data_IF_963320545680
#
_entry.id   IF_963320545680
#
_cell.length_a   1.000
_cell.length_b   1.000
_cell.length_c   1.000
_cell.angle_alpha   90.00
_cell.angle_beta   90.00
_cell.angle_gamma   90.00
#
_symmetry.space_group_name_H-M   'P 1'
#
loop_
_entity.id
_entity.type
_entity.pdbx_description
1 polymer ?
#
# COMPACT_ATOMS: atom_id res chain seq x y z
N UNK A 1 53.31 -26.78 -18.39
CA UNK A 1 55.26 -26.80 -18.64
C UNK A 1 54.50 -25.37 -19.62
N UNK A 2 55.11 -24.88 -19.85
CA UNK A 2 56.61 -23.35 -19.11
C UNK A 2 56.62 -22.40 -19.63
N UNK A 3 56.66 -21.16 -18.49
CA UNK A 3 56.80 -19.76 -18.87
C UNK A 3 57.76 -19.37 -19.97
N UNK A 4 57.60 -18.62 -20.47
CA UNK A 4 58.14 -17.72 -20.89
C UNK A 4 57.39 -16.01 -21.80
N UNK A 5 57.58 -15.05 -20.78
CA UNK A 5 59.14 -14.23 -20.11
C UNK A 5 59.23 -12.78 -21.10
N UNK A 6 59.06 -11.86 -20.78
CA UNK A 6 60.27 -10.39 -20.95
C UNK A 6 59.66 -9.44 -21.46
N UNK A 7 59.84 -8.32 -20.63
CA UNK A 7 60.15 -6.97 -21.66
C UNK A 7 59.47 -5.84 -20.92
N UNK A 8 59.73 -5.02 -19.74
CA UNK A 8 60.92 -4.16 -19.35
C UNK A 8 61.32 -2.88 -20.44
N UNK A 9 61.66 -1.95 -19.63
CA UNK A 9 61.70 -0.39 -19.52
C UNK A 9 60.96 0.55 -20.50
N UNK A 10 61.23 1.90 -20.07
CA UNK A 10 61.48 2.82 -19.04
C UNK A 10 61.14 4.10 -19.24
N UNK A 11 61.04 4.62 -17.64
CA UNK A 11 61.46 6.01 -17.86
C UNK A 11 61.29 7.06 -18.56
N UNK A 12 60.44 8.57 -19.10
CA UNK A 12 60.92 9.75 -19.19
C UNK A 12 60.64 10.72 -18.31
N UNK A 13 61.22 11.66 -17.66
CA UNK A 13 60.20 12.99 -17.21
C UNK A 13 61.28 14.32 -17.85
N UNK A 14 60.45 15.04 -18.75
CA UNK A 14 60.96 16.37 -18.44
C UNK A 14 59.73 17.37 -18.23
N UNK A 15 60.18 18.14 -16.88
CA UNK A 15 60.36 19.78 -17.36
C UNK A 15 59.51 20.37 -17.36
N UNK A 16 59.04 21.34 -16.28
CA UNK A 16 58.23 22.48 -16.18
C UNK A 16 58.21 23.87 -17.56
N UNK A 17 56.75 24.20 -17.88
CA UNK A 17 56.93 25.76 -18.04
C UNK A 17 55.74 26.10 -17.80
N UNK A 18 55.96 27.46 -16.84
CA UNK A 18 54.92 28.25 -16.20
C UNK A 18 54.75 28.90 -17.41
N UNK A 19 53.61 28.87 -17.94
CA UNK A 19 52.74 29.83 -19.15
C UNK A 19 52.05 31.02 -18.33
N UNK A 20 52.13 32.05 -18.13
CA UNK A 20 50.75 33.13 -17.35
C UNK A 20 50.40 33.27 -19.01
N UNK A 21 49.15 33.15 -18.74
CA UNK A 21 48.18 34.00 -19.84
C UNK A 21 46.67 34.35 -19.19
N UNK A 22 46.71 35.42 -18.43
CA UNK A 22 45.44 36.05 -18.04
C UNK A 22 44.42 36.21 -19.57
N UNK A 23 43.42 35.40 -19.53
CA UNK A 23 42.70 34.96 -20.37
C UNK A 23 41.23 35.29 -19.79
N UNK A 24 40.36 35.79 -19.73
CA UNK A 24 38.95 35.96 -19.18
C UNK A 24 38.07 35.21 -20.29
N UNK A 25 37.75 34.21 -20.21
CA UNK A 25 36.21 34.05 -21.49
C UNK A 25 35.89 32.19 -21.09
N UNK A 26 34.71 32.27 -20.60
CA UNK A 26 33.98 31.50 -20.41
C UNK A 26 34.12 29.81 -20.13
N UNK A 27 34.14 30.02 -18.27
CA UNK A 27 33.42 28.39 -18.40
C UNK A 27 32.63 27.55 -18.69
N UNK A 28 32.71 27.28 -19.71
CA UNK A 28 31.60 26.11 -19.83
C UNK A 28 32.01 25.03 -19.85
N UNK A 29 31.43 24.53 -18.35
CA UNK A 29 32.00 23.37 -17.60
C UNK A 29 31.52 22.27 -18.30
N UNK A 30 31.93 20.70 -18.60
CA UNK A 30 30.97 20.03 -18.95
C UNK A 30 30.08 19.41 -18.06
N UNK A 31 28.36 19.73 -18.78
CA UNK A 31 27.41 19.65 -17.82
C UNK A 31 27.14 17.93 -16.89
N UNK A 32 28.42 17.24 -17.38
CA UNK A 32 28.31 15.91 -16.45
C UNK A 32 28.91 15.99 -15.29
N UNK A 33 29.95 17.13 -14.56
CA UNK A 33 30.28 17.42 -13.61
C UNK A 33 29.62 18.00 -12.70
N UNK A 34 28.91 18.88 -13.25
CA UNK A 34 27.07 19.57 -12.17
C UNK A 34 26.37 18.18 -11.88
N UNK A 35 26.04 17.10 -12.79
CA UNK A 35 24.78 16.06 -12.74
C UNK A 35 25.69 15.62 -11.59
N UNK A 36 26.77 14.39 -11.19
CA UNK A 36 27.68 14.22 -10.46
C UNK A 36 27.69 14.68 -9.05
N UNK A 37 28.09 15.87 -8.82
CA UNK A 37 27.85 16.99 -7.80
C UNK A 37 26.45 16.90 -7.13
N UNK A 38 25.21 17.11 -7.86
CA UNK A 38 24.19 17.40 -7.60
C UNK A 38 23.72 15.77 -7.13
N UNK A 39 23.94 14.67 -7.57
CA UNK A 39 23.73 13.65 -7.16
C UNK A 39 24.35 13.72 -6.04
N UNK A 40 25.58 13.79 -5.21
CA UNK A 40 26.32 13.65 -4.07
C UNK A 40 25.56 14.45 -3.23
N UNK A 41 25.23 15.36 -3.58
CA UNK A 41 24.30 16.10 -2.32
C UNK A 41 23.15 16.14 -2.13
N UNK A 42 21.93 15.36 -3.21
CA UNK A 42 20.80 14.51 -2.61
C UNK A 42 20.96 13.90 -1.49
N UNK A 43 22.02 12.80 -1.35
CA UNK A 43 22.11 11.95 -0.99
C UNK A 43 23.15 11.89 0.68
N UNK A 44 23.14 13.47 0.44
CA UNK A 44 23.94 13.78 1.94
C UNK A 44 23.16 15.07 2.69
N UNK A 45 22.05 14.46 2.52
CA UNK A 45 20.47 15.21 3.83
C UNK A 45 20.68 16.92 3.72
N UNK A 46 21.59 17.18 2.52
CA UNK A 46 21.20 18.53 2.38
C UNK A 46 20.48 18.97 1.05
N UNK A 47 19.86 18.25 0.48
CA UNK A 47 18.99 18.48 -0.76
C UNK A 47 17.75 19.13 -0.55
N UNK A 48 17.12 19.06 0.68
CA UNK A 48 15.71 19.70 1.22
C UNK A 48 16.36 21.54 1.47
N UNK A 49 17.37 21.92 1.27
CA UNK A 49 17.61 23.37 1.83
C UNK A 49 17.76 23.93 0.13
N UNK A 50 18.41 23.06 -0.69
CA UNK A 50 18.73 23.68 -2.17
C UNK A 50 17.42 23.23 -3.38
N UNK A 51 16.47 22.59 -2.92
CA UNK A 51 15.31 22.14 -4.13
C UNK A 51 14.36 23.54 -4.37
N UNK A 52 14.03 24.71 -3.73
CA UNK A 52 13.64 25.83 -4.27
C UNK A 52 14.09 25.95 -5.28
N UNK A 53 16.16 26.50 -4.86
CA UNK A 53 16.91 27.41 -6.20
C UNK A 53 17.12 26.00 -7.46
N UNK A 54 16.76 25.20 -7.41
CA UNK A 54 17.24 23.77 -8.07
C UNK A 54 15.85 23.89 -8.91
N UNK A 55 14.38 24.41 -8.50
CA UNK A 55 13.36 24.46 -9.18
C UNK A 55 13.59 26.20 -9.95
N UNK A 56 13.80 27.04 -9.14
CA UNK A 56 14.16 27.87 -9.98
C UNK A 56 15.31 28.18 -11.18
N UNK A 57 16.11 27.44 -11.07
CA UNK A 57 17.06 27.30 -12.27
C UNK A 57 16.33 25.98 -13.51
N UNK A 58 15.70 25.42 -13.29
CA UNK A 58 14.78 24.40 -13.85
C UNK A 58 13.86 25.48 -14.48
N UNK A 59 13.05 26.47 -14.49
CA UNK A 59 12.19 26.98 -14.70
C UNK A 59 12.78 28.20 -15.53
N UNK A 60 13.88 28.92 -15.63
CA UNK A 60 14.74 29.63 -16.47
C UNK A 60 15.24 29.11 -17.36
N UNK A 61 16.00 27.25 -17.37
CA UNK A 61 16.84 26.79 -18.37
C UNK A 61 15.46 26.09 -19.31
N UNK A 62 14.35 26.38 -19.13
CA UNK A 62 13.28 25.28 -20.03
C UNK A 62 13.32 23.75 -20.41
N UNK A 63 14.38 23.23 -19.29
CA UNK A 63 14.10 21.59 -19.04
C UNK A 63 13.12 20.89 -19.09
N UNK A 64 11.96 21.47 -18.54
CA UNK A 64 10.16 21.03 -18.41
C UNK A 64 9.54 20.74 -20.11
N UNK A 65 10.11 20.83 -21.10
CA UNK A 65 9.54 20.79 -22.32
C UNK A 65 9.94 19.35 -23.05
N UNK A 66 10.35 18.43 -21.71
CA UNK A 66 10.68 17.22 -22.07
C UNK A 66 9.55 16.34 -22.20
N UNK A 67 9.32 15.42 -23.10
CA UNK A 67 8.23 14.32 -23.07
C UNK A 67 8.58 13.58 -22.25
N UNK A 68 7.21 13.92 -21.15
CA UNK A 68 7.20 13.09 -19.71
C UNK A 68 7.38 11.20 -20.63
N UNK A 69 7.94 10.69 -19.96
CA UNK A 69 7.83 9.44 -20.15
C UNK A 69 6.70 8.65 -20.22
N UNK A 70 6.35 8.01 -20.51
CA UNK A 70 4.61 7.32 -21.03
C UNK A 70 5.05 6.64 -19.28
N UNK A 71 4.10 6.47 -18.17
CA UNK A 71 4.14 5.54 -17.63
C UNK A 71 3.77 3.77 -17.87
N UNK A 72 5.07 3.04 -17.79
CA UNK A 72 4.87 1.61 -18.31
C UNK A 72 3.75 0.89 -17.95
N UNK A 73 2.65 0.99 -18.86
CA UNK A 73 0.92 0.34 -18.51
C UNK A 73 1.37 -1.10 -18.87
N UNK A 74 2.37 -1.63 -19.16
CA UNK A 74 2.37 -3.23 -19.74
C UNK A 74 2.41 -4.04 -18.40
N UNK A 75 2.39 -3.71 -17.46
CA UNK A 75 1.86 -4.39 -16.07
C UNK A 75 0.27 -4.38 -15.81
N UNK A 76 -0.03 -3.64 -16.39
CA UNK A 76 -1.54 -3.16 -15.87
C UNK A 76 -2.44 -3.64 -16.79
N UNK A 77 -3.49 -4.99 -16.08
CA UNK A 77 -4.67 -5.90 -17.01
C UNK A 77 -5.29 -4.61 -17.20
N UNK A 78 -6.09 -5.21 -18.49
CA UNK A 78 -7.12 -3.90 -19.08
C UNK A 78 -8.02 -3.43 -18.12
N UNK A 79 -8.44 -4.32 -16.82
CA UNK A 79 -9.18 -3.85 -16.00
C UNK A 79 -9.14 -3.16 -14.82
N UNK A 80 -7.71 -3.03 -14.67
CA UNK A 80 -7.07 -2.04 -13.68
C UNK A 80 -6.96 -0.62 -14.18
N UNK A 81 -6.83 -0.15 -15.56
CA UNK A 81 -7.33 0.95 -16.37
C UNK A 81 -8.48 1.14 -16.34
N UNK A 82 -9.33 0.97 -16.20
CA UNK A 82 -10.74 0.80 -16.58
C UNK A 82 -11.03 1.73 -15.41
N UNK A 83 -10.81 1.28 -14.16
CA UNK A 83 -11.39 2.01 -12.59
C UNK A 83 -10.08 3.27 -12.87
N UNK A 84 -9.37 3.48 -13.66
CA UNK A 84 -8.87 4.63 -13.70
C UNK A 84 -9.18 6.09 -14.44
N UNK A 85 -10.01 5.74 -15.02
CA UNK A 85 -10.54 6.62 -15.90
C UNK A 85 -11.92 7.45 -15.13
N UNK A 86 -11.77 8.50 -14.39
CA UNK A 86 -11.45 9.66 -15.17
C UNK A 86 -10.55 10.66 -14.39
N UNK A 87 -9.44 10.79 -13.70
CA UNK A 87 -9.02 11.52 -13.37
C UNK A 87 -7.54 11.79 -14.04
N UNK A 88 -7.44 12.22 -15.87
CA UNK A 88 -6.20 12.13 -16.32
C UNK A 88 -5.60 13.52 -15.87
N UNK A 89 -4.52 13.71 -14.81
CA UNK A 89 -3.04 14.20 -14.61
C UNK A 89 -3.73 15.59 -15.36
N UNK A 90 -4.06 16.70 -14.15
CA UNK A 90 -3.12 17.33 -13.78
C UNK A 90 -3.44 17.90 -12.28
N UNK A 91 -1.85 17.83 -11.92
CA UNK A 91 -2.05 17.55 -10.31
C UNK A 91 -2.57 19.04 -9.47
N UNK A 92 -3.69 19.42 -9.30
CA UNK A 92 -4.54 20.35 -8.85
C UNK A 92 -4.23 20.14 -7.37
N UNK A 93 -4.23 21.15 -6.68
CA UNK A 93 -4.77 21.17 -5.17
C UNK A 93 -5.36 20.34 -4.76
N UNK A 94 -6.83 19.80 -5.43
CA UNK A 94 -7.52 18.82 -5.20
C UNK A 94 -6.92 17.76 -5.21
N UNK A 95 -6.19 17.06 -5.41
CA UNK A 95 -5.61 15.95 -5.72
C UNK A 95 -4.86 15.73 -4.52
N UNK A 96 -4.07 16.89 -3.76
CA UNK A 96 -3.28 16.88 -2.49
C UNK A 96 -4.53 16.30 -1.46
N UNK A 97 -5.91 17.23 -1.43
CA UNK A 97 -6.64 17.36 -0.68
C UNK A 97 -7.38 16.16 -0.72
N UNK A 98 -7.57 15.23 -1.85
CA UNK A 98 -8.15 13.89 -1.89
C UNK A 98 -6.90 13.00 -1.36
N UNK A 99 -5.68 13.23 -1.40
CA UNK A 99 -4.28 12.12 -1.03
C UNK A 99 -4.20 12.35 0.24
N UNK A 100 -4.29 13.49 1.32
CA UNK A 100 -4.80 13.61 2.52
C UNK A 100 -6.05 13.36 3.25
N UNK A 101 -7.00 13.50 2.75
CA UNK A 101 -8.44 12.60 3.35
C UNK A 101 -8.35 11.59 2.85
N UNK A 102 -7.26 10.60 1.50
CA UNK A 102 -7.57 9.48 2.01
C UNK A 102 -6.59 8.78 2.87
N UNK A 103 -5.68 9.39 3.43
CA UNK A 103 -4.90 9.34 4.41
C UNK A 103 -5.21 8.99 5.89
N UNK A 104 -5.94 10.15 6.05
CA UNK A 104 -7.12 9.82 7.05
C UNK A 104 -8.15 9.14 7.42
N UNK A 105 -8.63 8.66 6.24
CA UNK A 105 -9.41 7.17 5.81
C UNK A 105 -8.86 6.49 6.18
N UNK A 106 -7.82 5.78 5.69
CA UNK A 106 -6.74 4.51 5.71
C UNK A 106 -5.97 4.59 7.27
N UNK A 107 -6.33 5.47 8.37
CA UNK A 107 -6.14 5.49 9.71
C UNK A 107 -7.31 6.00 10.52
N UNK A 108 -8.44 5.93 9.56
CA UNK A 108 -9.85 5.21 10.72
C UNK A 108 -10.22 4.15 11.20
N UNK A 109 -11.26 4.23 12.06
CA UNK A 109 -11.89 3.05 12.55
C UNK A 109 -12.67 2.23 11.18
N UNK A 110 -12.97 2.68 10.41
CA UNK A 110 -13.85 2.05 8.89
C UNK A 110 -15.30 2.19 9.21
N UNK A 111 -15.54 3.33 9.64
CA UNK A 111 -17.26 3.31 9.81
C UNK A 111 -18.06 4.13 8.81
N UNK A 112 -16.76 5.06 8.02
CA UNK A 112 -17.39 5.70 6.88
C UNK A 112 -18.63 4.90 6.27
N UNK A 113 -19.33 5.79 5.17
CA UNK A 113 -20.31 5.09 3.83
C UNK A 113 -19.67 4.48 3.29
N UNK A 114 -20.17 3.26 2.36
CA UNK A 114 -19.62 2.71 1.36
C UNK A 114 -20.02 3.52 -0.02
N UNK A 115 -19.64 3.63 -0.91
CA UNK A 115 -19.68 4.28 -2.30
C UNK A 115 -19.75 3.30 -3.27
N UNK A 116 -21.02 3.26 -3.78
CA UNK A 116 -21.02 1.85 -5.25
C UNK A 116 -20.32 2.61 -6.56
N UNK A 117 -19.42 2.31 -6.76
CA UNK A 117 -18.67 2.35 -8.21
C UNK A 117 -18.72 0.91 -8.99
N UNK A 118 -19.60 1.08 -9.96
CA UNK A 118 -19.68 0.09 -10.69
C UNK A 118 -18.61 0.29 -12.58
N UNK A 119 -17.81 -0.63 -13.35
CA UNK A 119 -17.21 -0.34 -14.05
C UNK A 119 -18.52 -0.03 -15.24
N UNK A 120 -18.20 0.35 -16.51
CA UNK A 120 -18.70 0.17 -17.41
C UNK A 120 -19.37 -1.26 -17.91
N UNK A 121 -19.07 -2.10 -17.63
CA UNK A 121 -18.81 -3.44 -17.82
C UNK A 121 -19.72 -4.13 -16.81
N UNK A 122 -19.97 -3.70 -15.78
CA UNK A 122 -21.17 -3.70 -14.63
C UNK A 122 -20.43 -4.62 -13.45
N UNK A 123 -19.02 -4.78 -13.09
CA UNK A 123 -18.10 -5.32 -12.45
C UNK A 123 -18.18 -3.85 -11.30
N UNK A 124 -17.92 -4.34 -10.05
CA UNK A 124 -18.16 -2.97 -9.39
C UNK A 124 -16.32 -3.13 -8.82
N UNK A 125 -15.80 -1.36 -8.90
CA UNK A 125 -14.41 -0.95 -8.73
C UNK A 125 -14.77 -1.09 -6.63
N UNK A 126 -15.61 -1.19 -6.50
CA UNK A 126 -16.01 -0.84 -4.80
C UNK A 126 -16.72 -2.21 -4.47
N UNK A 127 -17.75 -1.82 -3.72
CA UNK A 127 -18.33 -3.26 -3.31
C UNK A 127 -20.11 -3.59 -4.16
N UNK A 128 -19.81 -4.75 -4.40
CA UNK A 128 -20.71 -5.51 -5.34
C UNK A 128 -22.19 -4.86 -4.69
N UNK A 129 -23.52 -4.36 -5.61
CA UNK A 129 -24.75 -3.80 -4.89
C UNK A 129 -25.56 -4.71 -4.30
N UNK A 130 -25.39 -6.04 -4.30
CA UNK A 130 -26.16 -7.53 -3.34
C UNK A 130 -25.30 -7.62 -2.50
N UNK A 131 -23.98 -6.98 -2.05
CA UNK A 131 -23.32 -7.00 -0.78
C UNK A 131 -23.44 -5.99 0.06
N UNK A 132 -24.21 -4.82 -0.44
CA UNK A 132 -24.37 -3.55 0.26
C UNK A 132 -25.02 -3.82 1.27
N UNK A 133 -26.45 -4.59 1.03
CA UNK A 133 -27.57 -4.87 2.74
C UNK A 133 -26.83 -5.46 3.74
N UNK A 134 -25.93 -6.62 3.30
CA UNK A 134 -25.22 -7.55 4.18
C UNK A 134 -24.43 -6.87 4.94
N UNK A 135 -23.43 -5.74 4.48
CA UNK A 135 -22.22 -5.78 4.38
C UNK A 135 -22.57 -4.64 5.88
N UNK A 136 -23.60 -3.89 5.88
CA UNK A 136 -24.50 -2.93 6.19
C UNK A 136 -24.57 -3.26 7.93
N UNK A 137 -25.48 -4.29 7.33
CA UNK A 137 -26.39 -5.11 8.54
C UNK A 137 -25.60 -5.87 9.70
N UNK A 138 -24.00 -6.46 9.05
CA UNK A 138 -22.99 -6.63 9.74
C UNK A 138 -22.06 -5.74 10.92
N UNK A 139 -21.61 -4.85 9.54
CA UNK A 139 -21.29 -3.48 10.07
C UNK A 139 -22.00 -3.17 11.55
N UNK A 140 -23.36 -3.03 11.63
CA UNK A 140 -24.35 -2.94 13.02
C UNK A 140 -24.37 -4.14 14.18
N UNK A 141 -23.24 -5.00 14.04
CA UNK A 141 -23.20 -6.14 14.83
C UNK A 141 -22.80 -5.71 16.56
N UNK A 142 -21.57 -5.29 16.38
CA UNK A 142 -20.64 -4.55 17.42
C UNK A 142 -20.27 -3.02 16.70
N UNK A 143 -19.89 -2.14 18.54
CA UNK A 143 -19.65 -0.86 18.55
C UNK A 143 -18.34 -0.70 17.39
N UNK A 144 -17.70 -1.61 17.40
CA UNK A 144 -16.42 -1.54 16.83
C UNK A 144 -16.14 -1.60 15.54
N UNK A 145 -17.36 -2.43 14.48
CA UNK A 145 -17.76 -2.59 12.74
C UNK A 145 -17.80 -1.18 12.47
N UNK A 146 -17.46 -0.94 11.42
CA UNK A 146 -17.80 -0.25 10.61
C UNK A 146 -18.06 -1.18 8.82
N UNK A 147 -19.33 -0.52 7.90
CA UNK A 147 -19.27 -0.94 6.58
C UNK A 147 -18.04 -1.12 5.89
N UNK A 148 -17.23 -0.04 5.84
CA UNK A 148 -15.88 -0.06 5.41
C UNK A 148 -14.59 -1.16 5.66
N UNK A 149 -14.33 -1.24 7.21
CA UNK A 149 -13.78 -2.10 7.75
C UNK A 149 -13.99 -3.43 7.43
N UNK A 150 -15.21 -3.99 7.17
CA UNK A 150 -16.23 -5.25 6.42
C UNK A 150 -15.65 -5.01 5.22
N UNK A 151 -15.90 -4.03 4.22
CA UNK A 151 -16.03 -4.49 3.01
C UNK A 151 -14.06 -4.31 2.19
N UNK A 152 -13.65 -3.52 3.16
CA UNK A 152 -12.09 -3.59 3.21
C UNK A 152 -11.51 -4.61 2.99
N UNK A 153 -11.67 -5.80 3.95
CA UNK A 153 -11.05 -6.92 4.76
C UNK A 153 -11.57 -7.71 3.58
N UNK A 154 -13.17 -8.10 3.16
CA UNK A 154 -13.57 -8.60 2.37
C UNK A 154 -12.92 -8.79 0.65
N UNK A 155 -12.56 -7.28 0.42
CA UNK A 155 -11.89 -7.26 -1.17
C UNK A 155 -10.38 -7.75 -0.16
N UNK A 156 -9.68 -7.43 0.36
CA UNK A 156 -8.47 -8.10 0.89
C UNK A 156 -8.25 -9.46 0.93
N UNK A 157 -9.34 -9.84 1.67
CA UNK A 157 -9.43 -11.54 1.71
C UNK A 157 -9.43 -12.35 0.26
N UNK A 158 -10.39 -12.18 -0.48
CA UNK A 158 -10.90 -12.74 -1.75
C UNK A 158 -11.44 -11.93 -2.96
N UNK A 159 -11.23 -10.78 -2.49
CA UNK A 159 -11.84 -9.62 -3.75
C UNK A 159 -13.36 -10.04 -4.01
N UNK A 160 -14.05 -10.23 -3.10
CA UNK A 160 -15.03 -10.16 -3.42
C UNK A 160 -15.57 -11.41 -3.93
N UNK A 161 -14.45 -12.27 -4.06
CA UNK A 161 -15.07 -14.14 -4.48
C UNK A 161 -15.80 -14.68 -3.65
N UNK A 162 -16.68 -15.45 -3.63
CA UNK A 162 -17.94 -15.57 -3.26
C UNK A 162 -17.35 -17.71 -3.19
N UNK A 163 -16.67 -18.20 -3.65
CA UNK A 163 -16.52 -19.26 -4.25
C UNK A 163 -14.88 -19.76 -3.97
N UNK A 164 -14.24 -18.82 -3.27
CA UNK A 164 -12.70 -19.10 -3.12
C UNK A 164 -12.75 -19.77 -2.11
N UNK A 165 -11.59 -21.00 -2.33
CA UNK A 165 -11.04 -21.58 -1.07
C UNK A 165 -9.86 -21.34 -0.46
N UNK A 166 -9.81 -21.14 -0.15
CA UNK A 166 -8.24 -20.42 0.44
C UNK A 166 -7.43 -20.77 1.32
N UNK A 167 -6.45 -20.12 2.37
CA UNK A 167 -5.68 -20.88 2.95
C UNK A 167 -6.08 -22.07 4.33
N UNK A 168 -5.93 -23.21 4.37
CA UNK A 168 -6.05 -23.84 5.68
C UNK A 168 -7.57 -24.33 5.77
N UNK A 169 -8.02 -24.16 4.59
CA UNK A 169 -9.51 -24.14 4.24
C UNK A 169 -10.55 -23.88 4.77
N UNK A 170 -10.17 -21.94 4.97
CA UNK A 170 -11.40 -20.67 4.76
C UNK A 170 -12.02 -20.87 3.63
N UNK A 171 -13.30 -20.69 3.27
CA UNK A 171 -14.45 -20.96 2.17
C UNK A 171 -14.73 -19.56 2.37
N UNK A 172 -15.28 -19.14 0.91
CA UNK A 172 -16.39 -17.89 0.74
C UNK A 172 -15.21 -16.95 1.03
N UNK A 173 -16.87 -15.84 0.80
CA UNK A 173 -16.31 -14.24 0.79
C UNK A 173 -15.41 -14.07 2.08
N UNK A 174 -15.55 -14.20 2.61
CA UNK A 174 -14.81 -13.57 4.11
C UNK A 174 -13.48 -13.99 4.50
N UNK A 175 -13.37 -15.67 4.09
CA UNK A 175 -12.32 -16.17 4.62
C UNK A 175 -12.35 -16.32 5.97
N UNK A 176 -12.76 -16.50 7.07
CA UNK A 176 -13.35 -16.86 8.53
C UNK A 176 -12.78 -17.96 8.67
N UNK A 177 -11.39 -18.03 9.31
CA UNK A 177 -11.12 -19.43 9.42
C UNK A 177 -11.68 -20.42 9.72
N UNK A 178 -11.90 -21.78 8.90
CA UNK A 178 -13.04 -23.13 9.41
C UNK A 178 -13.39 -23.23 10.34
N UNK A 179 -12.52 -23.32 11.46
CA UNK A 179 -12.76 -23.65 13.02
C UNK A 179 -13.65 -22.62 13.43
N UNK A 180 -13.29 -21.30 13.05
CA UNK A 180 -14.22 -20.51 13.93
C UNK A 180 -15.24 -20.19 12.99
N UNK A 181 -15.68 -20.24 11.43
CA UNK A 181 -16.94 -20.71 11.25
C UNK A 181 -17.67 -21.48 11.58
N UNK A 182 -17.56 -22.95 11.86
CA UNK A 182 -17.74 -23.96 11.66
C UNK A 182 -18.39 -23.74 13.71
N UNK A 183 -17.48 -22.88 14.76
CA UNK A 183 -17.66 -22.90 15.89
C UNK A 183 -18.72 -21.67 15.75
N UNK A 184 -19.13 -20.50 14.90
CA UNK A 184 -19.93 -19.58 15.21
C UNK A 184 -21.33 -20.21 14.33
N UNK A 185 -20.80 -20.34 13.30
CA UNK A 185 -22.27 -20.95 12.53
C UNK A 185 -22.27 -22.77 12.09
N UNK A 186 -22.46 -23.46 12.93
CA UNK A 186 -22.06 -24.89 12.43
C UNK A 186 -23.00 -25.09 11.51
N UNK A 187 -24.44 -25.01 11.19
CA UNK A 187 -24.85 -25.26 9.82
C UNK A 187 -25.16 -24.12 8.72
N UNK A 188 -24.30 -23.07 8.80
CA UNK A 188 -24.35 -22.24 7.19
C UNK A 188 -23.38 -22.78 6.65
N UNK A 189 -23.49 -21.96 5.39
CA UNK A 189 -22.95 -22.20 4.33
C UNK A 189 -21.85 -21.23 3.94
N UNK A 190 -20.57 -21.70 4.29
CA UNK A 190 -19.43 -20.52 3.91
C UNK A 190 -19.58 -19.69 2.32
N UNK A 191 -20.17 -20.75 1.58
CA UNK A 191 -19.86 -20.28 -0.01
C UNK A 191 -21.30 -18.95 -0.09
N UNK A 192 -22.30 -19.02 0.89
CA UNK A 192 -23.33 -18.20 0.75
C UNK A 192 -23.01 -16.54 1.68
N UNK A 193 -23.05 -15.54 0.47
CA UNK A 193 -22.00 -14.46 0.95
C UNK A 193 -23.30 -13.93 1.90
N UNK A 194 -24.08 -13.76 2.36
CA UNK A 194 -24.65 -13.32 3.55
C UNK A 194 -24.52 -14.23 4.97
N UNK A 195 -24.49 -15.16 4.64
CA UNK A 195 -24.12 -15.98 6.09
C UNK A 195 -22.31 -16.08 6.06
N UNK A 196 -21.84 -15.95 5.18
CA UNK A 196 -20.30 -15.51 5.13
C UNK A 196 -19.54 -14.68 6.08
N UNK A 197 -20.63 -13.21 5.31
CA UNK A 197 -20.35 -11.74 6.04
C UNK A 197 -20.78 -12.08 7.71
N UNK A 198 -21.72 -12.27 7.67
CA UNK A 198 -22.59 -12.50 8.90
C UNK A 198 -21.65 -13.10 9.65
N UNK A 199 -21.29 -14.15 9.57
CA UNK A 199 -19.89 -15.06 10.11
C UNK A 199 -18.86 -14.16 10.53
N UNK A 200 -18.36 -13.48 9.58
CA UNK A 200 -17.19 -12.87 9.55
C UNK A 200 -17.32 -11.51 10.72
N UNK A 201 -18.79 -10.76 10.80
CA UNK A 201 -18.84 -10.06 11.84
C UNK A 201 -18.91 -10.28 13.03
N UNK A 202 -19.69 -11.34 13.70
CA UNK A 202 -19.31 -12.23 14.75
C UNK A 202 -18.44 -12.39 15.23
N UNK A 203 -17.29 -12.83 14.30
CA UNK A 203 -15.84 -13.17 14.59
C UNK A 203 -15.06 -12.09 14.91
N UNK A 204 -15.22 -10.92 14.19
CA UNK A 204 -14.70 -10.04 14.31
C UNK A 204 -15.31 -9.17 15.86
N UNK A 205 -16.08 -8.99 16.27
CA UNK A 205 -16.64 -8.76 17.31
C UNK A 205 -16.28 -9.42 18.32
N UNK A 206 -16.17 -10.45 18.20
CA UNK A 206 -15.52 -11.69 19.46
C UNK A 206 -14.14 -11.26 19.15
N UNK A 207 -13.67 -11.19 18.41
CA UNK A 207 -11.64 -10.08 18.71
C UNK A 207 -12.16 -8.89 19.35
N UNK A 208 -13.00 -8.34 18.71
CA UNK A 208 -13.25 -6.56 19.20
C UNK A 208 -12.96 -6.70 20.72
N UNK A 209 -14.13 -7.62 21.48
CA UNK A 209 -14.56 -7.44 22.60
C UNK A 209 -13.13 -8.21 23.96
N UNK A 210 -13.11 -8.69 23.16
CA UNK A 210 -11.56 -9.49 23.75
C UNK A 210 -10.43 -8.28 23.69
N UNK A 211 -10.14 -8.05 22.82
CA UNK A 211 -8.92 -6.95 22.73
C UNK A 211 -9.38 -5.15 23.22
N UNK A 212 -10.53 -4.97 23.28
CA UNK A 212 -10.89 -4.24 24.68
C UNK A 212 -10.76 -4.38 25.93
N UNK A 213 -11.05 -5.74 26.29
CA UNK A 213 -11.40 -5.88 27.85
C UNK A 213 -9.54 -5.98 28.18
N UNK A 214 -8.25 -6.52 26.91
CA UNK A 214 -7.39 -6.42 27.18
C UNK A 214 -6.69 -4.92 27.22
N UNK A 215 -6.91 -4.10 26.15
CA UNK A 215 -7.09 -2.58 26.60
C UNK A 215 -7.27 -1.82 27.88
N UNK A 216 -8.40 -1.86 28.55
CA UNK A 216 -9.32 -1.70 29.65
C UNK A 216 -8.05 -2.29 30.75
N UNK A 217 -7.74 -3.53 30.79
CA UNK A 217 -6.86 -4.15 31.98
C UNK A 217 -5.35 -4.03 31.90
N UNK A 218 -5.18 -3.14 30.81
CA UNK A 218 -3.84 -2.69 30.36
C UNK A 218 -2.87 -3.56 30.05
N UNK A 219 -3.19 -4.78 29.50
CA UNK A 219 -2.87 -5.82 29.33
C UNK A 219 -1.87 -6.20 27.76
N UNK A 220 -2.78 -5.14 26.98
CA UNK A 220 -2.44 -4.87 26.00
C UNK A 220 -2.83 -3.28 25.30
N UNK A 221 -1.34 -2.94 24.35
CA UNK A 221 -1.90 -1.50 23.82
C UNK A 221 -1.99 -0.91 22.41
N UNK A 222 -2.83 -0.39 22.17
CA UNK A 222 -2.61 0.00 20.18
C UNK A 222 -4.36 0.48 20.17
N UNK A 223 -4.35 0.72 18.77
CA UNK A 223 -5.91 0.74 18.73
C UNK A 223 -6.68 -0.64 18.71
N UNK A 224 -8.10 -0.33 18.67
CA UNK A 224 -8.82 -2.28 18.90
C UNK A 224 -8.92 -2.30 17.63
N UNK A 225 -9.22 -1.23 16.54
CA UNK A 225 -9.34 -1.74 15.36
C UNK A 225 -8.22 -2.58 14.71
N UNK A 226 -6.77 -2.07 14.55
CA UNK A 226 -5.70 -2.63 14.13
C UNK A 226 -5.57 -3.87 15.27
N UNK A 227 -5.67 -4.09 16.67
CA UNK A 227 -5.55 -5.14 17.17
C UNK A 227 -6.35 -6.39 16.54
N UNK A 228 -7.81 -5.78 16.42
CA UNK A 228 -8.75 -6.53 15.64
C UNK A 228 -8.36 -7.27 14.35
N UNK A 229 -7.76 -6.62 13.83
CA UNK A 229 -7.59 -6.95 11.84
C UNK A 229 -6.45 -8.23 12.27
N UNK A 230 -5.29 -7.57 12.90
CA UNK A 230 -4.46 -8.35 13.80
C UNK A 230 -4.72 -9.58 14.35
N UNK A 231 -5.42 -9.55 15.33
CA UNK A 231 -6.32 -10.71 15.92
C UNK A 231 -6.73 -12.13 14.67
N UNK A 232 -7.76 -11.21 13.50
CA UNK A 232 -8.13 -12.10 12.70
C UNK A 232 -7.15 -12.72 11.80
N UNK A 233 -6.16 -11.95 11.42
CA UNK A 233 -4.63 -13.16 10.75
C UNK A 233 -3.88 -13.73 11.74
N UNK A 234 -3.71 -13.19 12.30
CA UNK A 234 -2.58 -13.75 13.29
C UNK A 234 -3.17 -15.03 14.92
N UNK A 235 -4.45 -14.50 15.48
CA UNK A 235 -5.04 -15.17 16.51
C UNK A 235 -4.71 -13.85 17.63
N UNK A 236 -5.64 -14.25 18.37
CA UNK A 236 -5.93 -13.43 19.82
C UNK A 236 -4.83 -13.90 20.35
N UNK A 237 -4.31 -14.91 20.84
CA UNK A 237 -2.67 -15.38 21.83
C UNK A 237 -1.71 -14.45 21.05
N UNK A 238 -1.52 -13.91 19.93
CA UNK A 238 -0.45 -13.40 19.07
C UNK A 238 -0.51 -11.84 19.81
N UNK A 239 -1.16 -11.30 19.93
CA UNK A 239 -1.99 -9.73 20.39
C UNK A 239 -1.41 -9.96 21.86
N UNK A 240 -1.68 -10.94 22.54
CA UNK A 240 -1.91 -11.12 23.97
C UNK A 240 -0.16 -10.89 24.51
N UNK A 241 0.27 -12.01 23.81
CA UNK A 241 2.30 -12.38 23.73
C UNK A 241 2.80 -10.92 23.76
N UNK A 242 2.33 -10.41 22.41
CA UNK A 242 3.33 -8.63 21.79
C UNK A 242 2.66 -7.91 22.73
N UNK A 243 1.80 -7.76 23.52
CA UNK A 243 1.20 -6.79 24.72
C UNK A 243 0.86 -5.52 23.15
N UNK A 244 0.06 -5.94 22.34
CA UNK A 244 -0.66 -5.28 21.49
C UNK A 244 -0.12 -5.80 20.03
N UNK A 245 -0.04 -5.03 18.67
CA UNK A 245 0.10 -5.30 16.94
C UNK A 245 1.44 -6.01 17.45
N UNK A 246 1.83 -7.51 16.85
CA UNK A 246 3.03 -7.79 16.77
C UNK A 246 3.74 -6.73 15.59
N UNK A 247 4.95 -6.94 16.02
CA UNK A 247 5.93 -6.17 15.07
C UNK A 247 6.29 -7.46 13.76
N UNK A 248 5.45 -8.06 13.69
CA UNK A 248 5.96 -8.80 12.25
C UNK A 248 5.59 -8.57 11.11
N UNK A 249 6.66 -8.66 9.92
CA UNK A 249 6.21 -8.33 8.82
C UNK A 249 4.90 -8.88 8.31
N UNK A 250 3.92 -10.45 8.44
CA UNK A 250 2.74 -10.59 8.43
C UNK A 250 1.75 -9.60 8.76
N UNK A 251 1.57 -9.25 10.18
CA UNK A 251 0.32 -8.54 10.54
C UNK A 251 0.47 -7.32 10.30
N UNK A 252 1.76 -6.27 10.40
CA UNK A 252 1.98 -4.97 9.94
C UNK A 252 1.37 -5.21 8.25
N UNK A 253 1.53 -6.07 7.65
CA UNK A 253 1.55 -6.08 5.99
C UNK A 253 0.04 -6.62 5.94
N UNK A 254 -0.87 -7.20 6.78
CA UNK A 254 -2.04 -7.31 6.66
C UNK A 254 -2.80 -6.22 6.92
N UNK A 255 -2.44 -5.40 8.70
CA UNK A 255 -3.32 -4.65 8.00
C UNK A 255 -3.13 -3.35 7.48
N UNK A 256 -1.79 -2.98 7.01
CA UNK A 256 -1.78 -2.07 5.95
C UNK A 256 -2.70 -2.32 4.56
N UNK A 257 -2.77 -3.44 4.19
CA UNK A 257 -3.42 -4.14 3.19
C UNK A 257 -4.42 -3.68 3.20
N UNK A 258 -5.67 -4.56 4.57
CA UNK A 258 -6.84 -3.64 4.73
C UNK A 258 -6.96 -2.14 4.74
N UNK A 259 -6.32 -1.50 5.43
CA UNK A 259 -6.65 -0.15 5.60
C UNK A 259 -6.44 0.47 4.08
N UNK A 260 -5.59 -0.10 3.13
CA UNK A 260 -5.06 0.58 1.98
C UNK A 260 -6.46 0.57 1.19
N UNK A 261 -7.79 -0.02 1.19
CA UNK A 261 -8.94 -0.52 1.29
C UNK A 261 -9.93 0.96 1.62
N UNK A 262 -9.59 1.66 2.74
CA UNK A 262 -10.47 2.38 3.52
C UNK A 262 -11.08 3.07 2.24
N UNK A 263 -10.16 4.05 2.19
CA UNK A 263 -10.57 5.20 1.52
C UNK A 263 -11.18 5.14 -0.22
N UNK A 264 -10.65 3.88 -0.76
CA UNK A 264 -11.48 3.07 -1.73
C UNK A 264 -12.68 2.75 -1.43
N UNK A 265 -13.04 2.18 -0.19
CA UNK A 265 -14.23 1.33 -0.19
C UNK A 265 -14.98 2.95 0.06
N UNK A 266 -14.40 4.36 0.41
CA UNK A 266 -15.89 5.44 0.65
C UNK A 266 -15.37 6.78 -0.48
N UNK A 267 -14.75 5.58 -2.15
CA UNK A 267 -15.06 6.12 -3.47
C UNK A 267 -13.88 7.91 -3.30
N UNK A 268 -12.92 7.53 -2.44
CA UNK A 268 -11.59 8.64 -2.17
C UNK A 268 -10.39 8.04 -2.51
N UNK A 269 -9.90 8.32 -3.41
CA UNK A 269 -8.63 7.94 -3.99
C UNK A 269 -8.39 6.55 -4.83
N UNK A 270 -7.04 6.42 -5.33
CA UNK A 270 -6.82 5.24 -6.20
C UNK A 270 -6.95 3.69 -5.51
N UNK A 271 -7.75 2.69 -6.44
CA UNK A 271 -7.62 1.56 -5.94
C UNK A 271 -5.91 1.27 -5.89
N UNK A 272 -5.80 0.30 -4.70
CA UNK A 272 -4.49 -0.09 -4.39
C UNK A 272 -3.89 -1.13 -5.53
N UNK A 273 -2.92 -0.37 -6.40
CA UNK A 273 -2.46 -1.06 -7.34
C UNK A 273 -1.66 -2.75 -6.71
N UNK A 274 -2.14 -3.78 -7.11
CA UNK A 274 -1.51 -5.00 -6.46
C UNK A 274 -0.99 -5.10 -4.99
N UNK A 275 -1.23 -4.82 -3.86
CA UNK A 275 -0.65 -4.99 -2.80
C UNK A 275 0.21 -6.62 -3.16
N UNK A 276 1.39 -6.47 -2.59
CA UNK A 276 2.20 -7.64 -3.41
C UNK A 276 1.32 -8.44 -2.94
N UNK A 277 1.27 -10.27 -3.17
CA UNK A 277 1.19 -11.20 -3.16
C UNK A 277 2.09 -11.43 -1.85
N UNK A 278 1.56 -11.55 -0.56
CA UNK A 278 2.22 -11.99 0.82
C UNK A 278 2.73 -13.90 0.31
N UNK A 279 4.05 -13.57 0.29
CA UNK A 279 4.55 -15.03 0.11
C UNK A 279 3.92 -15.62 1.48
N UNK A 280 3.25 -16.50 1.50
CA UNK A 280 2.32 -16.86 2.29
C UNK A 280 0.48 -17.38 1.85
N UNK A 281 -0.06 -16.61 1.27
CA UNK A 281 -1.13 -16.39 1.04
C UNK A 281 -1.85 -16.93 -0.28
N UNK A 282 -0.68 -17.59 -0.95
CA UNK A 282 -0.73 -18.63 -1.85
C UNK A 282 0.76 -19.48 -1.98
N UNK A 283 0.88 -20.81 -1.60
CA UNK A 283 1.45 -21.96 -1.57
C UNK A 283 0.86 -23.03 -1.12
N UNK A 284 1.04 -23.74 -1.89
CA UNK A 284 0.00 -25.26 -2.21
C UNK A 284 -1.03 -26.01 -1.01
#
# INVERSE_FOLDING_TARGET
MTEKGLGKASSNMPLIIAGSTTGCGCLTLPVGMIIAAIFVLIVGGLGVLLLPLVLIVMLFTGQLDGPIPEADTSDLTAAEADCETEERIELTARDTEKAEAAGQIALGDGKGNLEISARENGQPCTVPEPLLGPINEAADKCDTLGPVLIAAQIQYESQFNENLVGPNGAEGISQVPKSEFEKINPDGDPFDPEQSIDTQASYLCSLAEENQKMLESGEVQGNVTDLTLAAYDAGIEEIREAKGVPATEASQSYIAGVRGWFAPMEGIGQIPRKVPIVPGLVDY
#
